data_IF_535507329760
#
_entry.id   IF_535507329760
#
_cell.length_a   1.000
_cell.length_b   1.000
_cell.length_c   1.000
_cell.angle_alpha   90.00
_cell.angle_beta   90.00
_cell.angle_gamma   90.00
#
_symmetry.space_group_name_H-M   'P 1'
#
loop_
_entity.id
_entity.type
_entity.pdbx_description
1 polymer ?
#
# COMPACT_ATOMS: atom_id res chain seq x y z
N UNK A 1 24.06 11.80 8.16
CA UNK A 1 24.02 10.90 7.30
C UNK A 1 22.93 11.32 6.21
N UNK A 2 22.95 10.79 5.33
CA UNK A 2 21.83 10.70 4.32
C UNK A 2 21.79 9.00 4.41
N UNK A 3 20.08 8.94 4.07
CA UNK A 3 19.52 8.13 3.26
C UNK A 3 18.41 8.13 2.62
N UNK A 4 18.44 7.14 1.58
CA UNK A 4 17.54 7.73 0.57
C UNK A 4 16.98 6.09 -0.12
N UNK A 5 15.60 5.90 -0.43
CA UNK A 5 15.00 5.01 -1.26
C UNK A 5 14.74 5.40 -2.57
N UNK A 6 15.45 5.19 -3.78
CA UNK A 6 15.44 5.65 -5.06
C UNK A 6 14.57 4.62 -6.29
N UNK A 7 13.43 4.36 -6.92
CA UNK A 7 13.27 3.25 -7.12
C UNK A 7 13.59 1.76 -6.55
N UNK A 8 12.89 1.79 -4.88
CA UNK A 8 12.87 0.46 -4.42
C UNK A 8 14.33 0.24 -3.98
N UNK A 9 15.54 0.90 -4.55
CA UNK A 9 16.71 0.76 -3.77
C UNK A 9 17.48 1.66 -3.20
N UNK A 10 17.41 0.81 -1.56
CA UNK A 10 18.03 2.16 -0.50
C UNK A 10 19.54 2.07 -0.56
N UNK A 11 20.09 3.52 -0.64
CA UNK A 11 21.19 4.02 -0.53
C UNK A 11 21.28 4.89 0.76
N UNK A 12 22.24 4.74 1.47
CA UNK A 12 22.69 5.12 2.98
C UNK A 12 24.41 5.55 2.53
N UNK A 13 24.75 7.12 2.10
CA UNK A 13 25.16 7.92 1.93
C UNK A 13 25.98 8.05 0.40
N UNK A 14 24.61 7.58 -0.29
CA UNK A 14 25.08 7.33 -2.28
C UNK A 14 25.37 6.24 -2.41
N UNK A 15 25.58 5.20 -1.54
CA UNK A 15 25.72 3.85 -1.40
C UNK A 15 24.84 2.94 -1.61
N UNK A 16 23.97 2.09 -2.46
CA UNK A 16 23.25 0.79 -2.50
C UNK A 16 23.38 -0.11 -1.28
N UNK A 17 23.01 0.00 -0.15
CA UNK A 17 23.11 -1.11 1.18
C UNK A 17 21.87 -2.41 0.82
N UNK A 18 21.37 -2.23 -0.06
CA UNK A 18 19.57 -2.82 -0.25
C UNK A 18 18.46 -2.69 -0.83
N UNK A 19 17.33 -3.67 -1.27
CA UNK A 19 16.20 -3.15 -1.94
C UNK A 19 15.21 -3.03 -0.63
N UNK A 20 14.26 -2.19 -0.79
CA UNK A 20 13.03 -2.04 -0.06
C UNK A 20 11.85 -2.78 -0.87
N UNK A 21 11.71 -4.15 -0.38
CA UNK A 21 10.62 -5.16 -1.52
C UNK A 21 9.41 -4.56 -0.25
N UNK A 22 8.09 -5.03 -0.30
CA UNK A 22 6.78 -4.69 0.16
C UNK A 22 5.80 -5.98 0.12
N UNK A 23 5.61 -6.82 0.64
CA UNK A 23 5.14 -8.09 0.31
C UNK A 23 3.05 -7.26 1.02
N UNK A 24 2.49 -7.35 -0.17
CA UNK A 24 0.97 -6.93 -0.13
C UNK A 24 -0.07 -7.68 1.34
N UNK A 25 0.69 -8.92 1.26
CA UNK A 25 0.42 -10.01 2.70
C UNK A 25 -0.35 -9.11 4.11
N UNK A 26 -1.30 -9.09 4.51
CA UNK A 26 -2.14 -8.01 5.35
C UNK A 26 -1.05 -9.06 6.78
N UNK A 27 -0.96 -10.14 6.69
CA UNK A 27 0.07 -10.58 7.46
C UNK A 27 1.57 -10.24 7.87
N UNK A 28 2.41 -9.70 6.87
CA UNK A 28 3.14 -9.45 6.86
C UNK A 28 3.76 -7.95 6.20
N UNK A 29 4.07 -7.11 6.62
CA UNK A 29 4.29 -6.02 6.19
C UNK A 29 6.31 -6.54 6.50
N UNK A 30 6.77 -7.15 5.33
CA UNK A 30 8.08 -7.69 5.25
C UNK A 30 8.88 -6.32 4.15
N UNK A 31 9.20 -5.07 5.05
CA UNK A 31 10.66 -4.36 4.00
C UNK A 31 11.30 -5.28 4.70
N UNK A 32 11.75 -6.23 3.41
CA UNK A 32 13.46 -6.74 3.33
C UNK A 32 14.09 -6.03 2.28
N UNK A 33 14.84 -5.26 3.52
CA UNK A 33 16.28 -4.21 3.07
C UNK A 33 17.12 -5.34 3.58
N UNK A 34 18.09 -5.84 2.13
CA UNK A 34 19.38 -6.86 2.64
C UNK A 34 19.78 -6.49 3.58
N UNK A 35 19.81 -5.69 4.72
CA UNK A 35 20.51 -5.53 6.03
C UNK A 35 19.42 -6.52 7.18
N UNK A 36 18.63 -7.17 6.34
CA UNK A 36 18.44 -8.56 7.81
C UNK A 36 17.13 -8.32 8.27
N UNK A 37 16.40 -6.55 7.97
CA UNK A 37 15.22 -5.70 8.91
C UNK A 37 13.63 -6.82 8.63
N UNK A 38 13.14 -7.22 9.24
CA UNK A 38 11.67 -7.56 9.08
C UNK A 38 10.85 -7.51 9.80
N UNK A 39 9.45 -6.36 9.30
CA UNK A 39 8.31 -6.39 10.08
C UNK A 39 7.16 -7.80 10.26
N UNK A 40 7.11 -7.94 11.72
CA UNK A 40 5.97 -8.64 11.65
C UNK A 40 4.77 -8.30 12.39
N UNK A 41 3.74 -8.71 11.60
CA UNK A 41 2.48 -8.16 12.64
C UNK A 41 2.04 -8.99 14.08
N UNK A 42 2.21 -8.16 14.64
CA UNK A 42 1.78 -9.02 16.27
C UNK A 42 0.15 -8.71 16.53
N UNK A 43 -0.16 -8.01 16.51
CA UNK A 43 -1.80 -7.48 16.63
C UNK A 43 -2.34 -6.28 15.68
N UNK A 44 -3.37 -5.41 16.18
CA UNK A 44 -4.11 -4.11 15.34
C UNK A 44 -2.93 -2.99 15.66
N UNK A 45 -2.47 -3.04 14.34
CA UNK A 45 -1.25 -1.70 14.20
C UNK A 45 0.01 -1.62 15.24
N UNK A 46 0.47 -2.53 16.02
CA UNK A 46 1.17 -3.40 16.12
C UNK A 46 2.28 -4.24 15.50
N UNK A 47 3.64 -3.80 15.38
CA UNK A 47 4.54 -4.73 14.47
C UNK A 47 6.04 -5.32 15.16
N UNK A 48 6.28 -6.63 15.16
CA UNK A 48 7.42 -6.61 15.93
C UNK A 48 9.02 -6.15 15.03
N UNK A 49 9.91 -5.87 15.24
CA UNK A 49 10.77 -5.49 13.85
C UNK A 49 11.79 -6.59 14.72
N UNK A 50 11.91 -7.22 13.61
CA UNK A 50 13.33 -8.24 13.67
C UNK A 50 14.46 -7.89 12.87
N UNK A 51 15.51 -8.35 13.18
CA UNK A 51 16.76 -8.19 12.48
C UNK A 51 17.34 -9.70 12.48
N UNK A 52 17.62 -10.39 11.96
CA UNK A 52 17.92 -11.93 11.32
C UNK A 52 17.50 -12.65 12.76
N UNK A 53 16.26 -12.93 12.14
CA UNK A 53 15.12 -13.63 13.47
C UNK A 53 15.12 -12.91 15.11
N UNK A 54 15.71 -12.36 15.15
CA UNK A 54 15.74 -11.51 16.52
C UNK A 54 15.21 -10.45 16.71
N UNK A 55 13.86 -10.08 17.27
CA UNK A 55 13.56 -9.39 18.13
C UNK A 55 14.18 -7.59 18.48
N UNK A 56 14.52 -6.84 18.00
CA UNK A 56 15.05 -5.50 18.20
C UNK A 56 14.46 -4.37 18.75
N UNK A 57 12.55 -4.15 18.50
CA UNK A 57 12.00 -3.54 18.55
C UNK A 57 10.52 -3.72 18.15
N UNK A 58 9.70 -2.66 18.36
CA UNK A 58 8.20 -2.70 18.15
C UNK A 58 7.82 -1.06 17.27
N UNK A 59 6.88 -1.80 16.52
CA UNK A 59 6.43 -0.64 15.81
C UNK A 59 4.77 -0.34 15.72
N UNK A 60 4.66 0.84 16.38
CA UNK A 60 3.23 1.54 16.43
C UNK A 60 2.49 1.68 14.96
N UNK A 61 2.21 1.07 14.28
CA UNK A 61 1.67 1.61 12.82
C UNK A 61 0.64 2.54 12.60
N UNK A 62 -0.04 3.34 13.68
CA UNK A 62 -0.88 4.57 13.67
C UNK A 62 -0.08 5.63 13.50
N UNK A 63 0.39 5.52 14.36
CA UNK A 63 2.07 6.94 14.81
C UNK A 63 3.20 6.96 13.80
N UNK A 64 3.42 6.16 13.10
CA UNK A 64 4.84 5.31 12.97
C UNK A 64 5.57 5.88 14.13
N UNK A 65 5.73 5.44 15.42
CA UNK A 65 6.12 5.46 15.98
C UNK A 65 6.96 3.89 16.35
N UNK A 66 8.64 4.30 16.71
CA UNK A 66 9.36 2.76 16.42
C UNK A 66 10.21 2.71 18.16
N UNK A 67 9.75 2.00 18.78
CA UNK A 67 10.82 1.36 20.01
C UNK A 67 11.78 0.49 19.24
N UNK A 68 13.40 1.30 19.40
CA UNK A 68 14.01 0.62 18.67
C UNK A 68 15.35 0.27 20.09
N UNK A 69 16.29 -0.22 20.63
CA UNK A 69 17.32 -0.68 21.42
C UNK A 69 16.76 0.28 22.28
N UNK A 70 15.99 0.50 23.35
CA UNK A 70 15.58 1.06 24.09
C UNK A 70 14.97 2.82 24.09
N UNK A 71 15.45 3.18 22.73
CA UNK A 71 15.07 4.45 22.33
C UNK A 71 13.57 4.23 21.60
N UNK A 72 13.15 6.01 21.82
CA UNK A 72 11.59 5.57 20.90
C UNK A 72 11.65 7.16 20.15
N UNK A 73 11.60 6.48 18.98
CA UNK A 73 11.82 7.43 17.57
C UNK A 73 10.10 7.38 16.95
N UNK A 74 10.04 8.72 16.23
CA UNK A 74 8.74 8.83 16.11
C UNK A 74 8.41 9.79 15.01
N UNK A 75 7.79 10.48 14.36
CA UNK A 75 7.50 11.30 13.25
C UNK A 75 6.80 12.42 13.79
N UNK A 76 7.23 13.67 13.61
CA UNK A 76 6.48 15.00 13.95
C UNK A 76 5.07 15.04 12.51
N UNK A 77 3.93 14.72 13.01
CA UNK A 77 3.08 15.58 12.06
C UNK A 77 2.92 14.24 11.26
N UNK A 78 3.05 13.19 10.62
CA UNK A 78 3.09 12.61 9.87
C UNK A 78 1.44 12.27 9.26
N UNK A 79 1.53 12.78 8.12
CA UNK A 79 0.04 13.01 7.32
C UNK A 79 0.15 11.72 5.80
N UNK A 80 -0.24 10.43 5.92
CA UNK A 80 -0.52 10.02 5.12
C UNK A 80 -0.82 10.48 3.68
N UNK A 81 -2.33 11.51 3.60
CA UNK A 81 -2.59 11.83 2.78
C UNK A 81 -1.67 13.03 1.81
N UNK A 82 -0.77 13.68 2.37
CA UNK A 82 -0.33 14.30 1.91
C UNK A 82 0.88 13.64 1.29
N UNK A 83 1.72 12.65 2.24
CA UNK A 83 2.77 11.64 1.51
C UNK A 83 2.45 10.87 0.27
N UNK A 84 1.32 10.53 0.06
CA UNK A 84 0.90 10.31 -1.17
C UNK A 84 0.50 11.00 -2.14
N UNK A 85 0.28 13.09 -2.04
CA UNK A 85 0.38 13.47 -3.25
C UNK A 85 1.63 13.49 -3.49
N UNK A 86 2.82 13.55 -2.82
CA UNK A 86 4.16 13.29 -3.54
C UNK A 86 4.95 14.14 -3.65
N UNK A 87 5.36 15.12 -2.63
CA UNK A 87 5.92 16.30 -2.30
C UNK A 87 5.08 16.63 -0.83
N UNK A 88 6.12 16.21 0.63
CA UNK A 88 5.80 16.27 1.68
C UNK A 88 7.40 15.91 2.81
N UNK A 89 7.29 16.69 3.72
CA UNK A 89 8.16 16.95 4.40
C UNK A 89 7.44 16.93 5.98
N UNK A 90 8.24 15.71 7.33
CA UNK A 90 8.29 15.46 8.46
C UNK A 90 9.72 15.36 9.08
N UNK A 91 9.40 15.50 10.24
CA UNK A 91 11.07 15.36 11.23
C UNK A 91 10.74 13.95 11.81
N UNK A 92 12.24 13.61 11.90
CA UNK A 92 12.32 12.34 12.98
C UNK A 92 12.96 12.79 14.10
N UNK A 93 12.23 12.04 15.26
CA UNK A 93 12.20 12.87 16.26
C UNK A 93 12.77 11.59 16.96
N UNK A 94 13.80 11.49 18.15
CA UNK A 94 14.29 10.89 19.31
C UNK A 94 14.10 11.13 20.74
N UNK A 95 13.05 10.66 21.02
CA UNK A 95 12.84 10.91 22.33
C UNK A 95 12.42 12.55 22.69
N UNK A 96 11.67 12.51 21.18
CA UNK A 96 10.97 13.97 21.09
C UNK A 96 12.01 15.04 21.09
N UNK A 97 13.03 14.67 20.37
CA UNK A 97 13.96 15.93 20.22
C UNK A 97 14.34 15.11 18.56
N UNK A 98 13.66 16.69 17.85
CA UNK A 98 14.30 16.56 16.21
C UNK A 98 16.01 16.09 15.79
N UNK A 99 16.42 14.80 15.33
CA UNK A 99 17.59 14.59 15.04
C UNK A 99 17.77 14.45 13.47
N UNK A 100 16.63 14.55 12.78
CA UNK A 100 16.46 14.39 11.07
C UNK A 100 15.14 15.10 10.06
N UNK A 101 15.57 15.25 8.91
CA UNK A 101 14.17 15.24 8.42
C UNK A 101 13.91 14.26 7.01
N UNK A 102 12.92 14.17 7.18
CA UNK A 102 12.55 13.21 6.27
C UNK A 102 11.73 14.04 4.72
N UNK A 103 12.11 13.67 3.89
CA UNK A 103 11.24 14.13 2.24
C UNK A 103 10.69 13.27 1.88
N UNK A 104 9.67 13.18 1.43
CA UNK A 104 8.86 12.23 0.30
C UNK A 104 8.62 13.02 -0.92
N UNK A 105 9.25 12.68 -2.28
CA UNK A 105 8.83 12.84 -3.39
C UNK A 105 8.11 11.64 -4.53
N UNK A 106 7.40 11.90 -4.97
CA UNK A 106 7.09 10.52 -6.20
C UNK A 106 7.98 9.83 -6.60
N UNK A 107 7.66 8.60 -6.14
CA UNK A 107 8.85 7.56 -6.34
C UNK A 107 10.30 7.43 -5.53
N UNK A 108 10.21 8.37 -4.67
CA UNK A 108 11.26 8.47 -4.20
C UNK A 108 11.48 9.24 -2.58
N UNK A 109 12.49 8.57 -1.53
CA UNK A 109 12.09 9.37 -0.09
C UNK A 109 13.80 9.44 -0.02
N UNK A 110 14.32 10.14 0.89
CA UNK A 110 15.01 11.34 1.37
C UNK A 110 15.10 11.34 2.89
N UNK A 111 16.12 10.63 3.64
CA UNK A 111 16.26 11.06 4.99
C UNK A 111 17.49 11.50 5.72
N UNK A 112 17.35 12.83 5.90
CA UNK A 112 18.69 13.80 6.09
C UNK A 112 18.47 14.48 8.23
N UNK A 113 20.11 13.97 8.23
CA UNK A 113 20.02 14.46 10.05
C UNK A 113 21.38 13.47 10.71
N UNK A 114 21.51 13.64 12.08
CA UNK A 114 21.90 12.83 12.62
C UNK A 114 21.37 11.71 13.35
N UNK A 115 20.91 10.63 12.38
CA UNK A 115 19.89 9.24 13.40
C UNK A 115 21.44 8.40 13.58
N UNK A 116 21.48 7.93 15.08
CA UNK A 116 22.37 7.03 15.86
C UNK A 116 22.43 6.46 14.90
N UNK A 117 21.42 5.46 15.22
CA UNK A 117 21.16 4.13 14.17
C UNK A 117 20.25 4.72 12.68
N UNK A 118 21.70 3.38 12.12
CA UNK A 118 20.72 3.02 10.43
C UNK A 118 19.96 2.46 10.07
N UNK A 119 19.38 1.44 11.01
CA UNK A 119 18.55 0.42 10.87
C UNK A 119 17.00 1.40 11.34
N UNK A 120 17.07 2.36 12.11
CA UNK A 120 15.88 3.04 12.20
C UNK A 120 15.69 4.31 11.18
N UNK A 121 16.73 4.52 10.42
CA UNK A 121 16.40 5.43 9.06
C UNK A 121 16.42 4.36 8.29
N UNK A 122 16.67 3.59 7.87
CA UNK A 122 16.39 2.54 6.82
C UNK A 122 14.79 1.85 7.07
N UNK A 123 14.15 1.74 7.94
CA UNK A 123 13.14 1.50 8.26
C UNK A 123 11.74 2.44 7.96
N UNK A 124 12.48 3.83 8.47
CA UNK A 124 11.81 4.93 8.45
C UNK A 124 11.52 5.10 6.64
N UNK A 125 12.70 5.13 6.15
CA UNK A 125 12.63 5.36 4.53
C UNK A 125 11.94 4.44 3.87
N UNK A 126 11.71 3.27 4.20
CA UNK A 126 10.92 2.30 3.63
C UNK A 126 9.67 2.15 3.81
N UNK A 127 9.22 2.28 4.80
CA UNK A 127 7.63 2.84 5.55
C UNK A 127 7.27 3.91 4.90
N UNK A 128 7.92 5.10 4.63
CA UNK A 128 7.38 6.28 3.74
C UNK A 128 7.53 6.08 2.47
N UNK A 129 8.09 5.28 1.64
CA UNK A 129 8.46 4.88 0.28
C UNK A 129 7.18 4.01 0.08
N UNK A 130 6.24 3.38 1.15
CA UNK A 130 5.07 2.90 0.63
C UNK A 130 3.90 3.88 0.13
N UNK A 131 4.71 5.04 0.62
CA UNK A 131 3.71 6.67 0.31
C UNK A 131 3.93 7.10 -0.49
N UNK A 132 5.40 7.07 -1.01
CA UNK A 132 6.00 7.85 -2.30
C UNK A 132 5.46 6.77 -3.48
N UNK A 133 5.10 5.60 -3.51
CA UNK A 133 4.63 4.50 -4.54
C UNK A 133 3.24 4.33 -4.64
N UNK A 134 2.14 5.05 -3.71
CA UNK A 134 1.04 4.79 -3.57
C UNK A 134 -0.07 5.11 -5.04
N UNK A 135 0.72 6.13 -6.11
CA UNK A 135 0.19 6.24 -7.24
C UNK A 135 0.78 5.27 -7.87
N UNK A 136 1.50 4.30 -8.38
CA UNK A 136 1.47 3.25 -8.77
C UNK A 136 0.35 1.85 -8.27
N UNK A 137 0.36 1.78 -6.90
CA UNK A 137 -0.76 0.69 -6.67
C UNK A 137 -2.29 1.32 -6.99
N UNK A 138 -2.47 2.79 -7.21
CA UNK A 138 -3.58 2.68 -7.46
C UNK A 138 -4.08 2.72 -9.14
N UNK A 139 -3.20 2.64 -9.87
CA UNK A 139 -2.77 1.92 -11.30
C UNK A 139 -3.93 0.36 -11.14
N UNK A 140 -3.24 -0.25 -10.30
CA UNK A 140 -4.04 -1.70 -10.13
C UNK A 140 -4.77 -2.01 -9.70
N UNK A 141 -5.49 -0.93 -8.82
CA UNK A 141 -7.34 -0.96 -8.32
C UNK A 141 -8.14 -0.49 -9.83
N UNK A 142 -7.53 0.23 -10.61
CA UNK A 142 -8.36 0.78 -11.88
C UNK A 142 -8.28 -0.56 -12.86
N UNK A 143 -7.29 -0.98 -12.42
CA UNK A 143 -7.01 -2.48 -13.52
C UNK A 143 -8.32 -3.59 -13.69
N UNK A 144 -8.32 -3.79 -11.96
CA UNK A 144 -9.47 -4.69 -11.57
C UNK A 144 -10.53 -3.85 -11.99
N UNK A 145 -11.45 -2.72 -11.82
CA UNK A 145 -12.16 -1.92 -12.51
C UNK A 145 -12.56 -1.99 -13.88
N UNK A 146 -11.30 -1.83 -14.68
CA UNK A 146 -11.34 -2.13 -16.08
C UNK A 146 -11.52 -3.38 -16.36
N UNK A 147 -11.05 -4.56 -15.45
CA UNK A 147 -10.98 -5.95 -15.99
C UNK A 147 -12.69 -6.36 -16.41
N UNK A 148 -12.88 -5.68 -15.54
CA UNK A 148 -14.58 -6.22 -15.48
C UNK A 148 -15.28 -5.18 -16.64
N UNK A 149 -15.47 -4.15 -16.29
CA UNK A 149 -15.96 -3.05 -17.28
C UNK A 149 -15.65 -3.45 -19.02
N UNK A 150 -14.89 -4.01 -19.90
CA UNK A 150 -15.26 -4.40 -21.36
C UNK A 150 -15.72 -5.88 -21.25
N UNK A 151 -15.99 -6.56 -20.76
CA UNK A 151 -16.45 -8.12 -20.63
C UNK A 151 -18.30 -7.85 -20.39
N UNK A 152 -18.17 -6.82 -19.85
CA UNK A 152 -19.75 -6.47 -19.61
C UNK A 152 -19.99 -5.37 -20.81
N UNK A 153 -19.48 -4.38 -21.10
CA UNK A 153 -20.10 -3.55 -22.59
C UNK A 153 -20.36 -4.49 -23.25
N UNK A 154 -19.06 -5.72 -24.18
CA UNK A 154 -19.53 -6.31 -25.00
C UNK A 154 -20.95 -7.42 -24.94
N UNK A 155 -20.70 -8.24 -23.96
CA UNK A 155 -21.61 -9.33 -23.21
C UNK A 155 -23.17 -8.11 -23.63
N UNK A 156 -23.18 -6.73 -23.56
CA UNK A 156 -24.47 -6.03 -23.27
C UNK A 156 -24.70 -5.73 -24.52
N UNK A 157 -23.71 -5.40 -25.42
CA UNK A 157 -24.00 -5.30 -26.75
C UNK A 157 -24.38 -6.59 -27.73
N UNK A 158 -23.90 -7.64 -27.01
CA UNK A 158 -24.36 -9.09 -27.69
C UNK A 158 -26.03 -9.32 -26.90
N UNK A 159 -25.71 -8.95 -26.09
CA UNK A 159 -27.73 -9.12 -25.98
C UNK A 159 -28.51 -8.36 -26.66
N UNK A 160 -28.08 -7.26 -26.67
CA UNK A 160 -29.12 -6.15 -27.36
C UNK A 160 -29.35 -6.87 -29.02
N UNK A 161 -27.95 -6.79 -29.72
CA UNK A 161 -27.93 -7.92 -30.97
C UNK A 161 -28.81 -9.02 -31.06
N UNK A 162 -28.64 -10.30 -29.97
CA UNK A 162 -29.50 -10.90 -29.90
C UNK A 162 -30.59 -10.58 -30.08
N UNK A 163 -31.26 -9.71 -29.20
CA UNK A 163 -32.57 -9.40 -28.77
C UNK A 163 -33.39 -9.30 -30.61
N UNK A 164 -32.35 -7.96 -31.24
CA UNK A 164 -32.33 -8.08 -32.94
C UNK A 164 -33.43 -9.43 -33.26
N UNK A 165 -32.91 -10.49 -33.08
CA UNK A 165 -33.54 -11.52 -33.68
C UNK A 165 -34.40 -12.14 -33.14
N UNK A 166 -35.51 -11.53 -32.19
CA UNK A 166 -36.63 -11.59 -31.67
C UNK A 166 -38.01 -10.99 -32.08
N UNK A 167 -38.79 -11.86 -32.42
CA UNK A 167 -39.97 -10.40 -32.59
C UNK A 167 -40.81 -9.97 -32.09
N UNK A 168 -40.86 -8.88 -32.73
CA UNK A 168 -41.04 -7.21 -32.59
C UNK A 168 -41.08 -7.02 -31.43
N UNK A 169 -42.09 -7.53 -30.48
CA UNK A 169 -43.18 -7.38 -29.44
C UNK A 169 -42.55 -7.70 -27.80
N UNK A 170 -41.25 -8.23 -28.50
CA UNK A 170 -40.81 -9.09 -26.50
C UNK A 170 -39.44 -8.91 -26.48
N UNK A 171 -38.75 -8.57 -28.09
CA UNK A 171 -37.13 -7.87 -28.14
C UNK A 171 -37.07 -7.09 -27.02
N UNK A 172 -37.63 -5.86 -27.13
CA UNK A 172 -37.15 -4.96 -25.79
C UNK A 172 -37.37 -5.13 -24.57
N UNK A 173 -38.24 -6.23 -24.42
CA UNK A 173 -38.48 -6.77 -22.65
C UNK A 173 -37.05 -7.39 -22.56
N UNK A 174 -37.23 -8.55 -23.21
CA UNK A 174 -35.88 -9.67 -23.31
C UNK A 174 -34.52 -8.57 -23.31
N UNK A 175 -34.50 -7.60 -23.65
CA UNK A 175 -33.22 -7.01 -23.96
C UNK A 175 -32.92 -6.15 -22.33
N UNK A 176 -33.88 -5.95 -22.35
CA UNK A 176 -33.91 -5.45 -20.50
C UNK A 176 -33.59 -6.02 -19.63
N UNK A 177 -34.40 -6.89 -19.32
CA UNK A 177 -34.61 -8.15 -18.72
C UNK A 177 -32.97 -8.71 -18.30
N UNK A 178 -32.13 -9.02 -19.76
CA UNK A 178 -31.22 -9.63 -19.83
C UNK A 178 -29.81 -8.82 -19.46
N UNK A 179 -29.76 -7.40 -19.43
CA UNK A 179 -28.93 -6.43 -19.13
C UNK A 179 -29.06 -6.54 -17.65
N UNK A 180 -29.88 -6.10 -17.24
CA UNK A 180 -30.55 -5.79 -15.65
C UNK A 180 -30.41 -7.11 -14.89
N UNK A 181 -30.10 -8.56 -15.81
CA UNK A 181 -29.92 -9.61 -14.85
C UNK A 181 -28.74 -9.84 -14.80
N UNK A 182 -27.84 -9.55 -16.07
CA UNK A 182 -25.93 -9.37 -16.22
C UNK A 182 -25.88 -8.52 -15.00
N UNK A 183 -26.38 -7.41 -14.72
CA UNK A 183 -25.70 -6.30 -14.02
C UNK A 183 -25.68 -6.55 -12.30
N UNK A 184 -27.18 -7.57 -12.03
CA UNK A 184 -27.48 -7.86 -11.09
C UNK A 184 -26.24 -9.12 -10.71
N UNK A 185 -26.02 -10.29 -11.61
CA UNK A 185 -25.35 -11.31 -11.01
C UNK A 185 -23.61 -10.57 -11.13
N UNK A 186 -23.08 -9.77 -11.86
CA UNK A 186 -21.42 -9.05 -11.57
C UNK A 186 -22.15 -8.29 -10.63
N UNK A 187 -23.10 -7.50 -9.87
CA UNK A 187 -23.05 -6.98 -8.54
C UNK A 187 -23.09 -8.22 -7.16
N UNK A 188 -23.44 -9.10 -7.61
CA UNK A 188 -23.38 -10.12 -6.43
C UNK A 188 -22.99 -10.71 -6.49
N UNK A 189 -21.49 -11.19 -7.65
CA UNK A 189 -20.02 -11.63 -7.27
C UNK A 189 -19.15 -10.58 -7.11
N UNK A 190 -19.34 -9.42 -7.09
CA UNK A 190 -18.10 -8.33 -6.36
C UNK A 190 -18.67 -8.25 -5.25
N UNK A 191 -19.84 -8.29 -4.36
CA UNK A 191 -20.65 -8.29 -3.44
C UNK A 191 -19.87 -9.45 -2.64
N UNK A 192 -19.86 -10.67 -3.10
CA UNK A 192 -19.73 -11.96 -2.44
C UNK A 192 -17.92 -12.12 -2.33
N UNK A 193 -17.26 -11.64 -3.36
CA UNK A 193 -16.18 -11.21 -3.04
C UNK A 193 -15.41 -10.28 -2.04
N UNK A 194 -16.72 -8.95 -1.87
CA UNK A 194 -15.62 -8.19 -0.75
C UNK A 194 -16.34 -8.98 0.57
N UNK A 195 -17.58 -9.46 0.53
CA UNK A 195 -18.31 -10.29 2.42
C UNK A 195 -17.03 -11.24 2.35
N UNK A 196 -16.27 -11.99 1.36
CA UNK A 196 -15.14 -12.97 1.86
C UNK A 196 -13.95 -11.90 2.10
N UNK A 197 -13.50 -10.73 1.85
CA UNK A 197 -12.34 -10.36 1.97
C UNK A 197 -13.00 -9.56 4.13
N UNK A 198 -14.00 -9.59 3.80
CA UNK A 198 -14.93 -9.34 5.68
C UNK A 198 -15.05 -9.98 6.76
N UNK A 199 -15.10 -10.83 6.24
CA UNK A 199 -15.16 -12.82 7.14
C UNK A 199 -13.94 -13.25 7.45
N UNK A 200 -12.90 -12.78 6.89
CA UNK A 200 -11.17 -13.55 7.45
C UNK A 200 -10.49 -11.93 7.73
N UNK A 201 -11.16 -11.14 8.58
CA UNK A 201 -11.10 -9.71 8.83
C UNK A 201 -11.78 -9.60 10.79
N UNK A 202 -12.55 -10.41 11.04
CA UNK A 202 -13.15 -10.44 12.17
C UNK A 202 -12.12 -11.75 13.08
#
# INVERSE_FOLDING_TARGET
MIVEVRNGKLLMDGIEVGEVKHSMSLDKPLVVTNIGIELKRQGFGVYSVLKNDSEIGTLQGRDLKLSYNGNEYSLSKFDPREAVRGNYETEILLNGLQIAKASITTGDVRIEGDIPDRDVAAIYASLMYRYATVTNYRVERRNIRNRFRVPIVIANIGILLLAGFLPGQYSVLVALIGIVVLDLAIYLILRSKRRTTEYYSS
#
